data_IF_711741126373
#
_entry.id   IF_711741126373
#
_cell.length_a   1.000
_cell.length_b   1.000
_cell.length_c   1.000
_cell.angle_alpha   90.00
_cell.angle_beta   90.00
_cell.angle_gamma   90.00
#
_symmetry.space_group_name_H-M   'P 1'
#
loop_
_entity.id
_entity.type
_entity.pdbx_description
1 polymer ?
#
# COMPACT_ATOMS: atom_id res chain seq x y z
N UNK A 1 21.52 13.81 3.74
CA UNK A 1 20.03 14.38 4.11
C UNK A 1 19.47 14.03 2.74
N UNK A 2 19.04 13.19 2.23
CA UNK A 2 17.91 13.24 1.34
C UNK A 2 16.19 13.87 1.84
N UNK A 3 15.88 15.07 1.24
CA UNK A 3 14.98 16.18 1.86
C UNK A 3 13.85 15.11 1.29
N UNK A 4 13.19 14.21 2.56
CA UNK A 4 12.07 13.83 1.39
C UNK A 4 10.83 14.56 1.44
N UNK A 5 10.16 14.37 0.20
CA UNK A 5 9.47 15.33 -0.18
C UNK A 5 8.26 15.56 0.84
N UNK A 6 7.85 16.72 1.23
CA UNK A 6 7.09 16.92 2.05
C UNK A 6 5.65 16.72 1.35
N UNK A 7 4.86 15.57 1.92
CA UNK A 7 3.67 15.04 1.51
C UNK A 7 2.94 16.09 1.35
N UNK A 8 2.59 16.76 -0.02
CA UNK A 8 1.94 17.72 0.25
C UNK A 8 1.86 17.83 -1.36
N UNK A 9 0.48 17.09 -1.89
CA UNK A 9 0.08 17.51 -2.88
C UNK A 9 -1.68 17.23 -2.45
N UNK A 10 -2.36 17.67 -1.16
CA UNK A 10 -3.79 17.93 -0.86
C UNK A 10 -4.10 18.57 -2.47
N UNK A 11 -5.15 18.44 -3.18
CA UNK A 11 -6.35 17.62 -3.04
C UNK A 11 -6.82 17.83 -4.66
N UNK A 12 -7.30 16.37 -5.00
CA UNK A 12 -8.71 16.72 -5.92
C UNK A 12 -9.44 16.93 -4.77
N UNK A 13 -10.25 18.78 -4.96
CA UNK A 13 -11.61 18.81 -3.62
C UNK A 13 -12.56 17.65 -3.53
N UNK A 14 -12.66 17.08 -4.28
CA UNK A 14 -13.87 16.18 -4.32
C UNK A 14 -13.22 14.87 -4.28
N UNK A 15 -12.26 14.51 -4.29
CA UNK A 15 -11.63 13.46 -3.32
C UNK A 15 -11.57 13.19 -2.22
N UNK A 16 -11.20 14.70 -1.69
CA UNK A 16 -10.33 14.48 -0.26
C UNK A 16 -12.64 14.52 0.20
N UNK A 17 -13.39 15.12 -0.25
CA UNK A 17 -14.94 15.17 0.59
C UNK A 17 -15.57 14.16 0.25
N UNK A 18 -15.47 13.08 -0.46
CA UNK A 18 -15.98 11.64 -0.91
C UNK A 18 -15.18 10.85 0.22
N UNK A 19 -13.81 11.20 0.71
CA UNK A 19 -13.28 10.70 1.63
C UNK A 19 -13.78 10.68 3.02
N UNK A 20 -13.84 12.01 3.52
CA UNK A 20 -14.69 12.55 4.34
C UNK A 20 -16.02 11.81 4.70
N UNK A 21 -16.62 12.27 3.39
CA UNK A 21 -18.00 11.67 3.81
C UNK A 21 -18.00 9.71 3.81
N UNK A 22 -17.45 8.94 3.32
CA UNK A 22 -16.58 8.12 3.64
C UNK A 22 -16.77 7.43 4.87
N UNK A 23 -15.92 8.16 5.66
CA UNK A 23 -15.23 8.30 7.07
C UNK A 23 -16.31 8.69 8.05
N UNK A 24 -17.13 9.65 7.86
CA UNK A 24 -18.71 9.45 8.43
C UNK A 24 -19.34 8.30 8.34
N UNK A 25 -19.60 7.82 6.92
CA UNK A 25 -20.35 6.66 6.88
C UNK A 25 -20.16 5.53 7.53
N UNK A 26 -18.59 5.27 8.07
CA UNK A 26 -18.37 4.19 8.53
C UNK A 26 -18.40 4.48 9.85
N UNK A 27 -18.43 5.28 10.32
CA UNK A 27 -18.82 5.79 11.60
C UNK A 27 -19.80 5.40 12.34
N UNK A 28 -21.12 6.04 11.01
CA UNK A 28 -22.53 5.79 11.60
C UNK A 28 -22.79 4.05 11.54
N UNK A 29 -22.26 3.46 10.29
CA UNK A 29 -22.41 2.15 10.17
C UNK A 29 -22.34 1.36 11.41
N UNK A 30 -20.50 1.51 11.81
CA UNK A 30 -20.23 0.78 12.87
C UNK A 30 -21.03 1.01 14.18
N UNK A 31 -21.63 2.40 14.41
CA UNK A 31 -23.11 2.82 15.60
C UNK A 31 -24.15 1.69 15.70
N UNK A 32 -24.48 1.57 14.42
CA UNK A 32 -25.95 0.85 13.83
C UNK A 32 -25.22 -0.60 14.65
N UNK A 33 -24.50 -1.10 13.92
CA UNK A 33 -23.89 -2.17 14.69
C UNK A 33 -24.17 -2.49 16.01
N UNK A 34 -23.32 -1.45 16.76
CA UNK A 34 -23.16 -1.50 18.15
C UNK A 34 -24.56 -1.66 18.34
N UNK A 35 -25.62 -0.99 17.98
CA UNK A 35 -27.37 -0.86 18.28
C UNK A 35 -27.90 -2.00 18.53
N UNK A 36 -27.56 -2.71 17.28
CA UNK A 36 -28.13 -4.37 16.65
C UNK A 36 -27.65 -5.11 17.83
N UNK A 37 -26.28 -5.14 18.07
CA UNK A 37 -25.61 -5.90 19.23
C UNK A 37 -26.05 -5.89 20.76
N UNK A 38 -26.16 -4.19 20.96
CA UNK A 38 -27.18 -3.97 22.18
C UNK A 38 -28.92 -4.72 22.29
N UNK A 39 -29.36 -4.00 21.36
CA UNK A 39 -30.89 -5.19 21.04
C UNK A 39 -30.58 -6.65 21.33
N UNK A 40 -29.81 -7.25 20.59
CA UNK A 40 -29.91 -8.67 20.89
C UNK A 40 -29.57 -9.19 22.01
N UNK A 41 -29.07 -8.25 23.04
CA UNK A 41 -28.67 -8.57 24.67
C UNK A 41 -29.54 -8.12 25.77
N UNK A 42 -30.42 -7.24 25.08
CA UNK A 42 -31.76 -6.75 25.76
C UNK A 42 -32.56 -7.84 26.53
N UNK A 43 -33.40 -8.27 27.54
CA UNK A 43 -34.14 -9.00 28.03
C UNK A 43 -35.52 -8.70 27.06
N UNK A 44 -36.08 -9.92 26.00
CA UNK A 44 -36.84 -10.04 25.49
C UNK A 44 -38.56 -9.77 26.16
N UNK A 45 -39.28 -8.53 25.56
CA UNK A 45 -40.80 -8.22 25.83
C UNK A 45 -41.27 -9.83 25.90
N UNK A 46 -42.40 -9.73 26.85
CA UNK A 46 -43.36 -11.34 27.33
C UNK A 46 -44.01 -11.69 26.11
N UNK A 47 -44.11 -10.63 25.21
CA UNK A 47 -45.49 -10.69 24.11
C UNK A 47 -44.76 -10.45 22.50
N UNK A 48 -43.76 -10.38 22.84
CA UNK A 48 -43.13 -10.51 20.85
C UNK A 48 -42.67 -11.86 20.67
N UNK A 49 -43.24 -12.62 19.45
CA UNK A 49 -43.22 -14.02 19.05
C UNK A 49 -41.57 -13.95 18.80
N UNK A 50 -40.53 -14.86 19.37
CA UNK A 50 -39.27 -14.87 19.33
C UNK A 50 -38.60 -15.71 17.94
N UNK A 51 -39.34 -15.69 17.05
CA UNK A 51 -39.02 -15.81 15.70
C UNK A 51 -39.05 -14.50 14.49
N UNK A 52 -39.64 -13.87 14.93
CA UNK A 52 -40.16 -12.72 13.96
C UNK A 52 -38.61 -11.64 14.53
N UNK A 53 -38.47 -11.14 15.50
CA UNK A 53 -36.96 -10.37 16.18
C UNK A 53 -36.14 -11.07 15.66
N UNK A 54 -36.05 -12.50 15.84
CA UNK A 54 -34.57 -12.80 15.42
C UNK A 54 -34.49 -12.99 13.88
N UNK A 55 -35.43 -13.29 13.15
CA UNK A 55 -35.08 -13.11 11.83
C UNK A 55 -35.05 -11.19 11.17
N UNK A 56 -35.59 -10.60 11.86
CA UNK A 56 -35.02 -9.18 11.50
C UNK A 56 -33.70 -8.66 11.60
N UNK A 57 -33.20 -8.97 13.04
CA UNK A 57 -32.26 -8.53 13.29
C UNK A 57 -30.62 -9.73 12.78
N UNK A 58 -31.03 -10.62 12.11
CA UNK A 58 -30.10 -11.66 11.42
C UNK A 58 -29.80 -10.94 10.21
N UNK A 59 -31.54 -10.22 9.38
CA UNK A 59 -31.30 -9.77 8.14
C UNK A 59 -30.69 -8.25 7.92
N UNK A 60 -31.15 -8.02 9.28
CA UNK A 60 -29.96 -6.56 9.49
C UNK A 60 -28.74 -6.26 9.68
N UNK A 61 -28.31 -7.29 10.22
CA UNK A 61 -26.68 -7.76 10.46
C UNK A 61 -26.03 -7.99 9.15
N UNK A 62 -26.73 -8.87 8.05
CA UNK A 62 -26.43 -9.29 6.99
C UNK A 62 -26.39 -7.85 5.90
N UNK A 63 -26.99 -6.81 6.10
CA UNK A 63 -27.23 -5.77 5.72
C UNK A 63 -26.40 -5.28 6.09
N UNK A 64 -26.27 -4.91 7.37
CA UNK A 64 -24.80 -4.40 7.68
C UNK A 64 -23.53 -4.69 7.57
N UNK A 65 -23.18 -5.79 7.54
CA UNK A 65 -21.99 -6.68 6.83
C UNK A 65 -21.93 -6.13 5.46
N UNK A 66 -22.85 -6.47 4.06
CA UNK A 66 -22.85 -6.08 2.53
C UNK A 66 -22.83 -4.54 2.45
N UNK A 67 -23.07 -3.52 3.48
CA UNK A 67 -22.63 -2.45 3.89
C UNK A 67 -20.81 -1.81 3.81
N UNK A 68 -20.95 -2.75 4.92
CA UNK A 68 -19.05 -2.30 5.31
C UNK A 68 -17.74 -3.50 4.27
N UNK A 69 -18.37 -4.23 3.46
CA UNK A 69 -18.07 -4.60 2.34
C UNK A 69 -17.99 -3.46 1.03
N UNK A 70 -19.10 -3.14 0.95
CA UNK A 70 -19.40 -1.62 0.22
C UNK A 70 -18.17 -0.72 0.35
N UNK A 71 -18.76 -0.41 1.38
CA UNK A 71 -17.79 0.59 1.93
C UNK A 71 -15.93 0.62 2.07
N UNK A 72 -15.92 -0.21 2.39
CA UNK A 72 -14.40 -1.20 1.99
C UNK A 72 -13.84 -1.18 0.53
N UNK A 73 -14.50 -1.47 -0.06
CA UNK A 73 -14.41 -1.24 -1.48
C UNK A 73 -14.30 0.01 -2.28
N UNK A 74 -15.31 0.73 -1.94
CA UNK A 74 -14.96 2.11 -2.12
C UNK A 74 -13.85 2.73 -1.52
N UNK A 75 -13.41 2.78 -0.64
CA UNK A 75 -12.18 2.89 0.39
C UNK A 75 -10.66 2.80 -0.47
N UNK A 76 -11.21 1.58 -1.04
CA UNK A 76 -9.81 1.12 -1.64
C UNK A 76 -9.98 2.06 -3.27
N UNK A 77 -10.76 1.68 -3.93
CA UNK A 77 -10.89 2.96 -5.09
C UNK A 77 -10.31 4.10 -4.97
N UNK A 78 -10.67 4.75 -3.99
CA UNK A 78 -10.45 5.95 -3.76
C UNK A 78 -9.43 6.61 -2.77
N UNK A 79 -9.00 5.46 -1.93
CA UNK A 79 -7.40 5.09 -1.77
C UNK A 79 -6.22 4.81 -2.92
N UNK A 80 -6.26 4.28 -3.83
CA UNK A 80 -5.60 4.11 -4.60
C UNK A 80 -5.73 4.47 -6.20
N UNK A 81 -6.59 5.57 -6.24
CA UNK A 81 -7.05 6.12 -7.66
C UNK A 81 -5.78 7.37 -7.83
N UNK A 82 -5.26 8.22 -7.37
CA UNK A 82 -4.10 8.83 -7.30
C UNK A 82 -3.00 8.32 -8.46
N UNK A 83 -2.71 7.19 -7.39
CA UNK A 83 -1.67 6.63 -8.06
C UNK A 83 -1.73 5.60 -9.65
N UNK A 84 -3.49 5.43 -9.48
CA UNK A 84 -3.65 4.77 -10.77
C UNK A 84 -3.73 5.99 -11.76
N UNK A 85 -4.25 7.18 -11.68
CA UNK A 85 -4.36 8.22 -12.31
C UNK A 85 -3.40 8.55 -12.75
N UNK A 86 -2.05 9.11 -12.38
CA UNK A 86 -0.60 9.66 -12.02
C UNK A 86 0.38 7.98 -13.15
N UNK A 87 0.02 6.75 -12.76
CA UNK A 87 0.23 5.79 -13.86
C UNK A 87 -0.10 5.81 -14.76
N UNK A 88 -1.66 5.89 -15.26
CA UNK A 88 -2.05 5.96 -16.35
C UNK A 88 -1.86 7.47 -17.39
N UNK A 89 -1.40 8.49 -16.76
CA UNK A 89 -0.34 9.41 -16.84
C UNK A 89 0.53 9.20 -17.58
N UNK A 90 1.51 8.38 -17.28
CA UNK A 90 2.56 8.02 -17.49
C UNK A 90 3.51 9.17 -16.66
N UNK A 91 2.78 9.44 -15.61
CA UNK A 91 3.78 10.97 -14.62
C UNK A 91 4.44 9.82 -13.22
N UNK A 92 5.52 9.34 -13.89
CA UNK A 92 6.26 8.03 -12.84
C UNK A 92 6.50 8.92 -11.92
N UNK A 93 7.36 10.17 -11.98
CA UNK A 93 8.00 10.49 -11.16
C UNK A 93 6.65 10.96 -9.58
N UNK A 94 5.88 11.49 -9.97
CA UNK A 94 4.41 11.85 -9.11
C UNK A 94 3.86 10.33 -8.53
N UNK A 95 3.94 9.56 -9.13
CA UNK A 95 3.30 8.01 -8.97
C UNK A 95 4.39 7.59 -8.37
N UNK A 96 5.64 7.57 -8.38
CA UNK A 96 6.59 7.06 -7.09
C UNK A 96 6.35 7.80 -6.10
N UNK A 97 6.24 8.94 -5.85
CA UNK A 97 6.38 10.16 -5.00
C UNK A 97 5.13 9.28 -4.25
N UNK A 98 3.67 9.55 -5.21
CA UNK A 98 2.04 8.63 -4.21
C UNK A 98 2.23 7.41 -3.66
N UNK A 99 3.55 6.55 -4.36
CA UNK A 99 3.81 5.31 -3.69
C UNK A 99 4.24 4.74 -2.16
N UNK A 100 4.63 5.98 -1.99
CA UNK A 100 5.58 5.80 -0.60
C UNK A 100 4.54 6.45 0.05
N UNK A 101 3.39 7.80 0.01
CA UNK A 101 2.34 7.91 0.65
C UNK A 101 1.63 7.37 0.80
N UNK A 102 1.24 6.74 -0.06
CA UNK A 102 0.20 5.88 -0.05
C UNK A 102 0.53 3.90 0.86
N UNK A 103 1.92 4.06 0.78
CA UNK A 103 2.42 2.84 1.88
C UNK A 103 2.19 3.44 3.35
N UNK A 104 2.73 4.46 3.56
CA UNK A 104 2.69 5.27 4.81
C UNK A 104 1.44 4.90 5.28
N UNK A 105 0.29 5.77 4.66
CA UNK A 105 -0.83 5.97 4.58
C UNK A 105 -1.46 4.48 4.92
N UNK A 106 -1.23 3.51 4.71
CA UNK A 106 -1.61 1.82 4.41
C UNK A 106 -0.78 1.53 6.27
N UNK A 107 -0.35 2.19 6.25
CA UNK A 107 0.66 1.79 7.61
C UNK A 107 -0.11 2.18 9.11
N UNK A 108 -0.71 3.58 8.83
CA UNK A 108 -1.08 4.16 9.68
C UNK A 108 -0.33 5.48 10.14
N UNK A 109 0.54 5.59 9.47
CA UNK A 109 1.39 6.78 9.86
C UNK A 109 1.26 8.54 8.56
N UNK A 110 1.95 9.48 9.27
CA UNK A 110 1.34 10.53 8.35
C UNK A 110 2.52 10.40 7.83
N UNK A 111 4.11 10.51 8.22
CA UNK A 111 5.16 10.62 7.42
C UNK A 111 6.05 9.03 7.28
N UNK A 112 6.71 9.26 6.31
CA UNK A 112 8.05 8.12 6.30
C UNK A 112 9.00 7.78 7.41
N UNK A 113 9.10 8.87 8.03
CA UNK A 113 9.96 9.05 8.87
C UNK A 113 9.75 8.28 10.14
N UNK A 114 8.22 7.98 10.46
CA UNK A 114 7.47 7.52 11.08
C UNK A 114 7.69 5.96 11.32
N UNK A 115 7.62 5.16 9.82
CA UNK A 115 7.07 4.48 9.86
C UNK A 115 8.90 3.07 9.74
N UNK A 116 8.56 2.37 10.98
CA UNK A 116 9.96 1.44 11.12
C UNK A 116 10.33 0.36 10.42
N UNK A 117 11.24 -0.29 10.22
CA UNK A 117 11.61 -1.42 9.71
C UNK A 117 10.52 -3.26 10.07
N UNK A 118 10.74 -2.85 11.26
CA UNK A 118 9.93 -3.69 11.93
C UNK A 118 8.23 -3.53 11.30
N UNK A 119 7.59 -2.63 11.30
CA UNK A 119 6.52 -2.72 10.65
C UNK A 119 5.78 -3.17 9.68
N UNK A 120 6.97 -3.15 8.88
CA UNK A 120 7.31 -3.19 7.48
C UNK A 120 7.17 -4.97 6.89
N UNK A 121 7.52 -5.71 8.78
CA UNK A 121 7.29 -7.01 8.40
C UNK A 121 5.58 -7.80 8.61
N UNK A 122 4.56 -6.77 8.97
CA UNK A 122 3.38 -6.70 9.43
C UNK A 122 2.58 -6.36 8.19
N UNK A 123 3.34 -5.19 6.75
CA UNK A 123 2.79 -4.66 6.01
C UNK A 123 1.34 -5.41 5.59
N UNK A 124 0.21 -5.02 5.29
CA UNK A 124 -0.32 -6.05 4.46
C UNK A 124 -0.27 -6.40 3.00
N UNK A 125 0.12 -8.15 2.04
CA UNK A 125 -0.10 -8.12 1.53
C UNK A 125 -0.77 -8.10 0.38
N UNK A 126 -1.51 -8.22 0.19
CA UNK A 126 -2.77 -7.36 -0.54
C UNK A 126 -2.93 -5.40 -0.92
N UNK A 127 -2.04 -4.89 0.07
CA UNK A 127 -2.25 -3.59 -0.71
C UNK A 127 -0.58 -3.37 -1.36
N UNK A 128 0.11 -3.95 -1.11
CA UNK A 128 1.40 -4.76 -2.08
C UNK A 128 1.10 -4.74 -3.20
N UNK A 129 0.04 -6.18 -3.46
CA UNK A 129 -0.03 -6.40 -4.85
C UNK A 129 -1.03 -5.32 -5.09
N UNK A 130 -1.96 -5.11 -5.11
CA UNK A 130 -2.79 -3.77 -5.81
C UNK A 130 -1.42 -2.78 -6.32
N UNK A 131 -0.76 -2.69 -4.98
CA UNK A 131 0.53 -1.44 -5.63
C UNK A 131 0.65 -1.75 -6.95
N UNK A 132 1.29 -2.85 -6.88
CA UNK A 132 2.44 -3.39 -8.09
C UNK A 132 1.63 -3.76 -8.95
N UNK A 133 0.46 -4.15 -8.83
CA UNK A 133 -0.36 -4.59 -10.10
C UNK A 133 -0.78 -3.06 -10.84
N UNK A 134 -0.76 -2.16 -10.31
CA UNK A 134 -0.85 -0.85 -10.67
C UNK A 134 0.51 -0.62 -11.73
N UNK A 135 1.37 -0.62 -11.20
CA UNK A 135 2.72 -0.53 -11.67
C UNK A 135 3.11 -1.13 -12.50
N UNK A 136 2.66 -2.46 -12.72
CA UNK A 136 2.82 -3.55 -13.55
C UNK A 136 1.75 -3.11 -15.05
N UNK A 137 0.64 -2.54 -14.81
CA UNK A 137 -0.48 -2.71 -15.63
C UNK A 137 0.08 -1.42 -16.60
N UNK A 138 0.16 -0.36 -15.98
CA UNK A 138 0.47 0.98 -16.53
C UNK A 138 1.86 1.42 -17.45
N UNK A 139 2.72 0.06 -17.11
CA UNK A 139 4.06 0.36 -17.28
C UNK A 139 4.28 -0.61 -18.69
N UNK A 140 2.97 -1.55 -18.52
CA UNK A 140 3.75 -3.06 -19.95
C UNK A 140 4.65 -3.61 -19.08
N UNK A 141 4.48 -3.88 -17.83
CA UNK A 141 5.58 -4.94 -17.08
C UNK A 141 6.15 -4.45 -17.04
N UNK A 142 6.89 -3.26 -17.10
CA UNK A 142 8.39 -3.20 -16.67
C UNK A 142 8.74 -2.99 -15.74
N UNK A 143 7.79 -1.75 -14.72
CA UNK A 143 8.12 -1.58 -13.25
C UNK A 143 7.10 -1.90 -12.54
N UNK A 144 7.61 -2.38 -11.32
CA UNK A 144 6.68 -2.50 -10.16
C UNK A 144 7.76 -3.45 -9.12
N UNK A 145 7.30 -3.59 -7.87
CA UNK A 145 7.87 -4.12 -6.98
C UNK A 145 8.50 -5.92 -7.17
N UNK A 146 7.15 -6.31 -8.01
CA UNK A 146 7.53 -7.82 -8.32
C UNK A 146 8.90 -8.26 -9.19
N UNK A 147 8.58 -7.17 -10.04
CA UNK A 147 10.29 -7.49 -11.19
C UNK A 147 11.37 -6.72 -10.01
N UNK A 148 10.98 -5.94 -9.44
CA UNK A 148 12.20 -6.11 -8.56
C UNK A 148 12.58 -6.68 -7.65
N UNK A 149 11.68 -7.50 -6.83
CA UNK A 149 11.89 -8.69 -6.41
C UNK A 149 12.71 -9.69 -7.35
N UNK A 150 12.28 -10.02 -8.45
CA UNK A 150 12.32 -10.79 -9.25
C UNK A 150 14.12 -10.46 -9.69
N UNK A 151 14.37 -9.63 -10.04
CA UNK A 151 15.87 -9.51 -10.34
C UNK A 151 16.73 -9.04 -9.27
N UNK A 152 16.34 -9.14 -7.63
CA UNK A 152 17.10 -9.34 -6.74
C UNK A 152 17.35 -10.76 -6.89
N UNK A 153 16.90 -11.92 -7.16
CA UNK A 153 16.97 -13.01 -7.03
C UNK A 153 17.73 -13.35 -8.25
N UNK A 154 17.51 -12.70 -9.21
CA UNK A 154 18.17 -13.26 -10.49
C UNK A 154 19.94 -12.84 -10.54
N UNK A 155 20.38 -11.69 -9.36
CA UNK A 155 21.42 -11.43 -8.89
C UNK A 155 22.11 -11.87 -7.82
N UNK A 156 21.56 -13.29 -7.25
CA UNK A 156 21.53 -13.99 -6.48
C UNK A 156 21.20 -13.89 -4.75
N UNK A 157 20.12 -12.65 -4.63
CA UNK A 157 19.57 -12.64 -3.98
C UNK A 157 18.23 -13.50 -3.24
N UNK A 158 18.10 -13.73 -1.80
CA UNK A 158 17.32 -14.61 -1.29
C UNK A 158 16.87 -14.24 0.40
N UNK A 159 15.92 -14.81 0.73
CA UNK A 159 15.74 -14.79 2.37
C UNK A 159 16.83 -14.26 3.18
N UNK A 160 17.93 -15.35 3.00
CA UNK A 160 19.07 -15.88 4.06
C UNK A 160 19.62 -14.44 3.81
N UNK A 161 20.15 -13.62 2.33
CA UNK A 161 20.95 -12.54 1.87
C UNK A 161 20.46 -11.45 2.84
N UNK A 162 19.02 -11.35 2.50
CA UNK A 162 18.46 -10.29 3.46
C UNK A 162 18.70 -10.37 4.29
N UNK A 163 19.17 -11.48 5.75
CA UNK A 163 18.88 -11.32 6.89
C UNK A 163 20.50 -11.06 6.85
N UNK A 164 21.48 -11.46 6.19
CA UNK A 164 23.06 -11.39 6.14
C UNK A 164 23.33 -9.63 5.98
N UNK A 165 22.13 -9.65 5.15
CA UNK A 165 22.35 -7.64 4.52
C UNK A 165 23.68 -7.37 3.74
N UNK A 166 23.89 -8.83 2.76
CA UNK A 166 24.71 -8.63 1.49
C UNK A 166 24.63 -8.02 0.66
N UNK A 167 25.77 -6.47 0.85
CA UNK A 167 26.09 -5.26 0.11
C UNK A 167 26.60 -5.68 -1.35
N UNK A 168 27.18 -6.56 -1.61
CA UNK A 168 27.00 -6.82 -3.08
C UNK A 168 26.04 -6.98 -3.78
N UNK A 169 25.37 -7.96 -3.22
CA UNK A 169 23.91 -8.48 -3.68
C UNK A 169 22.94 -7.34 -4.11
N UNK A 170 23.09 -6.40 -3.10
CA UNK A 170 22.59 -5.39 -3.26
C UNK A 170 23.31 -4.19 -4.53
N UNK A 171 24.32 -4.15 -4.49
CA UNK A 171 25.05 -3.45 -5.47
C UNK A 171 24.80 -4.16 -6.62
N UNK A 172 24.62 -5.32 -6.97
CA UNK A 172 24.43 -5.93 -8.31
C UNK A 172 23.04 -5.23 -8.96
N UNK A 173 22.36 -5.85 -7.49
CA UNK A 173 20.69 -5.51 -8.01
C UNK A 173 20.77 -3.92 -8.44
N UNK A 174 21.00 -2.77 -7.46
CA UNK A 174 21.21 -1.72 -7.83
C UNK A 174 21.75 -1.43 -9.41
N UNK A 175 22.68 -1.78 -9.90
CA UNK A 175 23.26 -1.81 -10.75
C UNK A 175 22.41 -2.08 -12.13
N UNK A 176 21.46 -3.39 -11.63
CA UNK A 176 20.62 -3.61 -12.58
C UNK A 176 19.27 -2.79 -13.17
N UNK A 177 18.75 -2.56 -11.94
CA UNK A 177 17.64 -1.50 -12.04
C UNK A 177 18.04 -0.05 -12.28
N UNK A 178 19.21 0.37 -12.59
CA UNK A 178 19.89 1.18 -12.90
C UNK A 178 19.86 2.27 -11.87
N UNK A 179 19.99 2.15 -10.39
CA UNK A 179 19.92 2.94 -9.91
C UNK A 179 21.21 3.59 -9.06
N UNK A 180 22.38 2.69 -9.78
CA UNK A 180 23.80 2.48 -9.25
C UNK A 180 24.60 2.18 -10.07
N UNK A 181 25.13 3.55 -10.67
CA UNK A 181 26.51 3.05 -12.02
C UNK A 181 27.70 3.87 -11.75
N UNK A 182 28.59 3.39 -12.02
CA UNK A 182 30.24 3.63 -12.14
C UNK A 182 30.88 3.76 -10.20
N UNK A 183 30.38 2.89 -9.58
CA UNK A 183 30.33 2.53 -8.27
C UNK A 183 29.58 3.62 -7.42
N UNK A 184 28.98 4.55 -8.36
CA UNK A 184 28.25 5.26 -7.30
C UNK A 184 26.28 5.43 -7.36
N UNK A 185 25.51 5.27 -6.09
CA UNK A 185 24.82 5.54 -6.26
C UNK A 185 23.60 6.81 -6.91
N UNK A 186 22.90 6.49 -7.66
CA UNK A 186 22.17 7.99 -8.00
C UNK A 186 21.32 8.28 -6.95
N UNK A 187 21.09 9.56 -7.06
CA UNK A 187 19.95 10.46 -6.23
C UNK A 187 18.57 10.05 -7.43
N UNK A 188 17.34 10.33 -6.60
CA UNK A 188 16.25 10.13 -7.62
C UNK A 188 16.23 10.87 -8.62
N UNK A 189 16.67 12.36 -8.25
CA UNK A 189 16.48 12.98 -9.01
C UNK A 189 17.33 13.25 -10.77
N UNK A 190 18.40 11.79 -10.42
CA UNK A 190 19.36 11.31 -11.69
C UNK A 190 18.67 10.23 -12.38
N UNK A 191 17.66 9.99 -11.90
CA UNK A 191 17.09 8.91 -12.70
C UNK A 191 15.81 9.18 -13.80
N UNK A 192 16.27 8.33 -15.04
CA UNK A 192 14.92 8.02 -15.91
C UNK A 192 13.51 7.83 -15.71
N UNK A 193 12.89 9.13 -15.60
CA UNK A 193 11.30 8.73 -15.44
C UNK A 193 10.64 8.63 -16.47
N UNK A 194 11.01 7.48 -17.59
CA UNK A 194 10.93 7.12 -18.99
C UNK A 194 10.41 5.72 -19.17
N UNK A 195 9.53 5.44 -19.87
CA UNK A 195 9.77 4.25 -19.94
C UNK A 195 11.19 3.66 -20.79
N UNK A 196 12.12 4.22 -21.03
CA UNK A 196 13.22 3.97 -21.61
C UNK A 196 14.28 3.50 -20.47
N UNK A 197 13.49 3.54 -18.67
CA UNK A 197 14.60 3.72 -17.90
C UNK A 197 14.77 2.04 -17.52
N UNK A 198 15.63 1.46 -16.94
CA UNK A 198 15.97 -0.30 -17.42
C UNK A 198 14.84 -0.63 -16.24
N UNK A 199 14.57 -1.85 -16.76
CA UNK A 199 13.09 -2.64 -15.86
C UNK A 199 13.87 -3.24 -14.35
N UNK A 200 12.64 -2.53 -14.02
CA UNK A 200 12.21 -2.74 -12.37
C UNK A 200 13.22 -1.45 -11.51
N UNK A 201 13.02 -0.78 -12.65
CA UNK A 201 13.87 0.70 -12.06
C UNK A 201 12.74 1.60 -11.28
N UNK A 202 11.07 1.27 -11.42
CA UNK A 202 10.53 1.95 -10.55
C UNK A 202 9.41 1.31 -9.84
N UNK A 203 8.76 1.23 -8.87
CA UNK A 203 8.96 2.99 -7.81
C UNK A 203 10.26 2.40 -7.48
N UNK A 204 11.37 3.88 -6.76
CA UNK A 204 12.57 3.55 -6.81
C UNK A 204 12.79 4.88 -5.55
N UNK A 205 12.11 5.94 -4.54
CA UNK A 205 12.22 6.47 -3.65
C UNK A 205 11.91 5.64 -2.45
N UNK A 206 10.80 5.02 -2.75
CA UNK A 206 11.08 3.81 -1.33
C UNK A 206 12.39 3.17 -1.16
N UNK A 207 13.44 3.12 -1.86
CA UNK A 207 14.27 2.24 -1.09
C UNK A 207 14.96 3.63 -0.65
N UNK A 208 15.19 4.42 -0.56
CA UNK A 208 15.92 5.61 0.27
C UNK A 208 15.81 6.14 1.48
N UNK A 209 14.71 4.82 2.18
CA UNK A 209 14.13 5.57 3.44
C UNK A 209 15.39 5.81 4.48
N UNK A 210 14.86 6.61 5.53
CA UNK A 210 15.82 7.13 6.38
C UNK A 210 16.62 6.11 7.41
N UNK A 211 16.43 4.71 7.35
CA UNK A 211 16.59 3.47 7.92
C UNK A 211 17.45 2.62 7.15
N UNK A 212 18.03 3.60 5.92
CA UNK A 212 19.09 2.84 4.84
C UNK A 212 18.46 1.03 4.81
N UNK A 213 19.63 0.63 4.78
CA UNK A 213 19.71 -0.44 4.11
C UNK A 213 18.70 -1.95 4.89
N UNK A 214 18.48 -1.58 6.31
CA UNK A 214 17.44 -2.28 7.39
C UNK A 214 16.34 -2.08 6.38
N UNK A 215 15.87 -1.01 6.60
CA UNK A 215 14.11 -0.88 5.39
C UNK A 215 14.13 -1.77 4.50
N UNK A 216 15.63 -1.38 3.27
CA UNK A 216 15.54 -2.44 1.49
C UNK A 216 15.59 -4.20 2.29
N UNK A 217 15.99 -4.61 3.02
CA UNK A 217 16.24 -5.80 3.73
C UNK A 217 14.78 -5.79 3.82
N UNK A 218 14.34 -5.68 5.03
CA UNK A 218 13.45 -5.90 5.46
C UNK A 218 11.86 -5.70 4.43
N UNK A 219 12.02 -5.31 3.76
CA UNK A 219 11.49 -5.51 2.50
C UNK A 219 10.87 -6.15 1.52
N UNK A 220 12.47 -6.22 1.40
CA UNK A 220 12.72 -7.37 0.21
C UNK A 220 11.87 -8.64 0.54
N UNK A 221 12.11 -8.75 2.22
CA UNK A 221 11.97 -9.79 3.00
C UNK A 221 10.28 -10.27 2.72
N UNK A 222 9.71 -9.01 3.23
CA UNK A 222 8.21 -9.04 2.64
C UNK A 222 8.16 -9.13 1.42
N UNK A 223 8.37 -8.56 0.87
CA UNK A 223 8.00 -8.93 -0.84
C UNK A 223 8.19 -10.42 -1.43
N UNK A 224 9.20 -11.10 -0.39
CA UNK A 224 9.26 -12.57 -1.15
C UNK A 224 8.00 -13.56 -0.18
N UNK A 225 7.56 -13.17 1.13
CA UNK A 225 7.17 -13.55 2.17
C UNK A 225 5.37 -13.33 1.44
N UNK A 226 4.84 -12.43 0.97
CA UNK A 226 3.73 -11.92 -0.25
C UNK A 226 3.85 -13.04 -1.35
N UNK A 227 4.68 -13.49 -1.73
CA UNK A 227 5.29 -14.13 -2.84
C UNK A 227 4.28 -13.03 -4.15
N UNK A 228 4.77 -11.94 -4.18
CA UNK A 228 4.86 -10.63 -5.14
C UNK A 228 5.73 -11.52 -6.20
N UNK A 229 4.92 -12.07 -7.06
CA UNK A 229 5.81 -12.82 -8.62
C UNK A 229 5.51 -12.13 -9.69
#
# INVERSE_FOLDING_TARGET
MTDFPQLTNRDSPELSEIQKQLDELKAQVAQLQRQINQNNRLPKPESATDNQNNNYNTNASDKISHIENSLQLVSDIVRYQPLRDMLAAKKWEEADTETIRLIADIAGHDDLEDFRPAEVQHFPCVHLQVIDNLWLTYSNQRFGFSIQARIYQEVGGNLETTIEQDSKIIQKWGERLGWRENNRWKKCDELDWSLNAPEGSHPARWWNSPFGSKMTNYFLARLMSCEID
#
